data_IF_153915344446
#
_entry.id   IF_153915344446
#
_cell.length_a   1.000
_cell.length_b   1.000
_cell.length_c   1.000
_cell.angle_alpha   90.00
_cell.angle_beta   90.00
_cell.angle_gamma   90.00
#
_symmetry.space_group_name_H-M   'P 1'
#
loop_
_entity.id
_entity.type
_entity.pdbx_description
1 polymer ?
#
# COMPACT_ATOMS: atom_id res chain seq x y z
N UNK A 1 19.17 12.39 17.00
CA UNK A 1 17.37 12.72 16.83
C UNK A 1 16.77 11.43 15.86
N UNK A 2 16.12 11.00 16.62
CA UNK A 2 14.84 10.27 15.46
C UNK A 2 13.72 10.80 15.01
N UNK A 3 14.31 11.02 13.59
CA UNK A 3 13.19 12.19 12.94
C UNK A 3 12.03 10.88 13.08
N UNK A 4 10.54 12.06 13.78
CA UNK A 4 9.32 11.41 13.92
C UNK A 4 8.23 11.54 12.60
N UNK A 5 9.39 11.12 11.42
CA UNK A 5 8.59 11.21 10.07
C UNK A 5 7.73 10.09 10.16
N UNK A 6 6.19 10.12 10.06
CA UNK A 6 5.44 9.41 10.04
C UNK A 6 5.34 8.21 8.82
N UNK A 7 4.75 7.73 8.41
CA UNK A 7 5.18 6.37 7.24
C UNK A 7 4.00 7.02 6.42
N UNK A 8 4.15 7.17 4.93
CA UNK A 8 3.20 7.34 4.00
C UNK A 8 3.24 6.14 3.06
N UNK A 9 1.78 6.12 2.75
CA UNK A 9 1.44 4.54 2.00
C UNK A 9 0.98 4.92 0.49
N UNK A 10 1.13 4.30 -0.37
CA UNK A 10 0.74 4.92 -1.78
C UNK A 10 0.56 3.41 -2.32
N UNK A 11 -0.84 3.01 -2.43
CA UNK A 11 -0.97 1.60 -3.38
C UNK A 11 -1.66 1.66 -4.67
N UNK A 12 -0.28 0.90 -5.59
CA UNK A 12 -0.99 1.34 -7.05
C UNK A 12 -1.78 0.14 -7.34
N UNK A 13 -2.89 0.50 -8.38
CA UNK A 13 -4.07 -0.45 -8.43
C UNK A 13 -4.51 -0.23 -9.70
N UNK A 14 -5.36 -1.66 -10.11
CA UNK A 14 -5.61 -1.52 -11.46
C UNK A 14 -6.98 -0.58 -11.36
N UNK A 15 -7.38 0.36 -12.80
CA UNK A 15 -8.51 0.91 -12.44
C UNK A 15 -9.96 0.13 -12.51
N UNK A 16 -9.97 -0.36 -12.95
CA UNK A 16 -11.28 -1.99 -12.43
C UNK A 16 -10.74 -2.90 -11.78
N UNK A 17 -10.25 -2.49 -10.70
CA UNK A 17 -9.46 -3.72 -9.74
C UNK A 17 -10.87 -4.37 -8.96
N UNK A 18 -11.73 -3.81 -9.11
CA UNK A 18 -12.72 -4.24 -8.33
C UNK A 18 -13.42 -5.86 -9.09
N UNK A 19 -13.13 -5.55 -10.85
CA UNK A 19 -13.34 -6.88 -11.50
C UNK A 19 -12.61 -7.57 -12.45
N UNK A 20 -11.25 -7.01 -12.48
CA UNK A 20 -10.17 -7.17 -13.60
C UNK A 20 -8.74 -7.71 -13.10
N UNK A 21 -8.97 -7.54 -11.64
CA UNK A 21 -7.78 -7.44 -10.36
C UNK A 21 -7.96 -8.05 -9.23
N UNK A 22 -8.61 -8.99 -8.79
CA UNK A 22 -9.07 -9.72 -7.49
C UNK A 22 -7.73 -9.30 -6.57
N UNK A 23 -6.18 -9.53 -7.04
CA UNK A 23 -5.50 -9.43 -5.71
C UNK A 23 -5.21 -7.85 -5.59
N UNK A 24 -5.47 -6.89 -6.55
CA UNK A 24 -5.80 -5.65 -6.54
C UNK A 24 -6.98 -5.06 -5.72
N UNK A 25 -8.05 -5.94 -5.82
CA UNK A 25 -9.20 -5.64 -4.92
C UNK A 25 -9.27 -6.46 -3.43
N UNK A 26 -7.85 -7.19 -3.14
CA UNK A 26 -7.39 -7.78 -2.25
C UNK A 26 -6.65 -6.66 -1.14
N UNK A 27 -5.87 -6.21 -1.96
CA UNK A 27 -5.41 -5.11 -1.39
C UNK A 27 -5.60 -4.33 -0.77
N UNK A 28 -7.04 -3.43 -1.74
CA UNK A 28 -7.75 -2.81 -1.68
C UNK A 28 -8.26 -2.40 -0.04
N UNK A 29 -9.21 -3.47 0.15
CA UNK A 29 -9.91 -3.73 1.01
C UNK A 29 -9.20 -3.57 2.48
N UNK A 30 -7.70 -4.27 2.38
CA UNK A 30 -6.72 -4.63 3.39
C UNK A 30 -6.34 -3.07 3.95
N UNK A 31 -6.27 -2.31 3.01
CA UNK A 31 -5.91 -0.98 3.60
C UNK A 31 -7.30 0.05 3.95
N UNK A 32 -8.39 0.14 3.38
CA UNK A 32 -9.35 0.56 3.29
C UNK A 32 -10.00 0.06 4.91
N UNK A 33 -9.97 -1.21 5.11
CA UNK A 33 -9.82 -2.04 6.46
C UNK A 33 -9.32 -1.27 8.05
N UNK A 34 -7.85 -0.61 6.81
CA UNK A 34 -7.00 -0.05 8.20
C UNK A 34 -7.36 1.48 8.06
N UNK A 35 -8.23 2.47 7.64
CA UNK A 35 -8.41 3.42 7.39
C UNK A 35 -8.53 3.97 8.94
N UNK A 36 -9.30 3.56 9.82
CA UNK A 36 -9.59 4.28 10.76
C UNK A 36 -8.01 4.32 11.72
N UNK A 37 -7.24 3.27 11.47
CA UNK A 37 -5.85 3.27 12.17
C UNK A 37 -5.21 4.17 12.11
N UNK A 38 -5.06 4.47 10.38
CA UNK A 38 -4.61 4.97 9.93
C UNK A 38 -4.77 7.08 10.63
N UNK A 39 -6.09 7.52 10.52
CA UNK A 39 -6.80 8.47 10.82
C UNK A 39 -5.68 8.86 12.53
N UNK A 40 -6.25 7.88 13.14
CA UNK A 40 -5.25 8.06 14.42
C UNK A 40 -4.56 8.16 15.17
N UNK A 41 -3.64 7.96 14.41
CA UNK A 41 -1.91 7.65 13.83
C UNK A 41 -1.45 8.51 13.46
N UNK A 42 -2.13 9.52 12.81
CA UNK A 42 -1.72 10.45 11.46
C UNK A 42 -1.06 10.35 10.80
N UNK A 43 -0.94 8.78 10.06
CA UNK A 43 -0.70 8.12 8.93
C UNK A 43 -1.70 8.88 7.84
N UNK A 44 -0.83 9.12 6.43
CA UNK A 44 -1.15 9.29 5.53
C UNK A 44 -1.36 7.93 4.44
N UNK A 45 -2.06 7.70 3.33
CA UNK A 45 -2.29 6.82 2.51
C UNK A 45 -2.94 7.25 1.32
N UNK A 46 -2.48 6.88 -0.09
CA UNK A 46 -3.18 7.06 -1.18
C UNK A 46 -3.11 5.81 -1.96
N UNK A 47 -3.98 5.78 -2.61
CA UNK A 47 -4.03 5.16 -3.89
C UNK A 47 -4.54 5.26 -5.36
N UNK A 48 -3.53 5.05 -5.74
CA UNK A 48 -3.94 5.46 -7.28
C UNK A 48 -4.15 4.42 -8.21
N UNK A 49 -5.44 4.78 -8.84
CA UNK A 49 -5.71 3.70 -9.72
C UNK A 49 -5.70 3.53 -11.17
N UNK A 50 -4.53 3.28 -11.57
CA UNK A 50 -3.98 3.57 -12.88
C UNK A 50 -3.34 2.88 -13.51
N UNK A 51 -3.41 2.10 -14.46
CA UNK A 51 -2.96 0.82 -15.39
C UNK A 51 -1.56 0.95 -16.11
N UNK A 52 -1.30 2.22 -16.24
CA UNK A 52 -0.12 2.70 -16.84
C UNK A 52 1.00 2.52 -16.14
N UNK A 53 0.67 2.44 -14.70
CA UNK A 53 1.84 1.76 -13.96
C UNK A 53 2.53 1.06 -14.09
N UNK A 54 2.67 0.00 -14.47
CA UNK A 54 3.26 -1.21 -15.09
C UNK A 54 4.17 -0.58 -15.93
N UNK A 55 3.67 -0.28 -17.07
CA UNK A 55 5.11 0.14 -17.54
C UNK A 55 6.03 1.55 -16.56
N UNK A 56 5.89 1.82 -15.86
CA UNK A 56 6.41 3.08 -15.63
C UNK A 56 7.48 2.72 -14.56
N UNK A 57 6.73 1.12 -13.79
CA UNK A 57 7.53 0.95 -12.45
C UNK A 57 8.31 -0.43 -13.52
N UNK A 58 8.18 -1.08 -14.45
CA UNK A 58 8.28 -1.85 -15.32
C UNK A 58 8.30 -3.35 -14.25
N UNK A 59 7.04 -2.95 -13.24
CA UNK A 59 6.37 -4.31 -12.62
C UNK A 59 5.50 -5.70 -13.55
N UNK A 60 5.74 -6.49 -13.45
CA UNK A 60 5.24 -7.38 -14.35
C UNK A 60 3.76 -7.87 -13.32
N UNK A 61 3.47 -7.53 -12.10
CA UNK A 61 1.98 -7.29 -12.14
C UNK A 61 1.61 -6.62 -10.88
N UNK A 62 0.65 -5.87 -10.57
CA UNK A 62 -0.09 -5.64 -9.83
C UNK A 62 -1.07 -5.85 -8.90
N UNK A 63 -1.01 -5.64 -7.70
CA UNK A 63 -1.02 -4.56 -7.30
C UNK A 63 0.46 -4.25 -6.76
N UNK A 64 0.44 -2.79 -6.45
CA UNK A 64 2.25 -2.34 -5.69
C UNK A 64 1.96 -1.11 -4.56
N UNK A 65 2.44 -2.16 -3.28
CA UNK A 65 2.43 -1.12 -2.18
C UNK A 65 3.93 -0.53 -2.33
N UNK A 66 3.84 0.65 -1.75
CA UNK A 66 4.60 1.65 -1.96
C UNK A 66 4.71 2.49 -0.63
N UNK A 67 5.48 1.81 0.56
CA UNK A 67 6.21 2.89 1.81
C UNK A 67 6.77 3.68 1.63
N UNK A 68 6.77 4.95 1.58
CA UNK A 68 7.30 6.09 1.57
C UNK A 68 7.95 6.45 3.13
N UNK A 69 9.35 6.60 3.08
CA UNK A 69 9.91 7.19 4.60
C UNK A 69 11.35 7.86 4.38
N UNK A 70 12.62 7.46 5.08
CA UNK A 70 13.48 7.90 4.65
C UNK A 70 14.29 7.43 3.49
N UNK A 71 13.43 5.91 3.28
CA UNK A 71 14.10 5.31 2.24
C UNK A 71 12.58 4.19 1.47
N UNK A 72 12.35 4.84 0.45
CA UNK A 72 10.86 4.03 -0.43
C UNK A 72 11.52 2.57 -0.52
N UNK A 73 10.08 1.55 0.19
CA UNK A 73 10.35 0.52 -0.25
C UNK A 73 8.91 -0.07 -1.56
N UNK A 74 9.53 -0.80 -1.96
CA UNK A 74 8.49 -1.21 -2.86
C UNK A 74 7.70 -2.84 -3.00
N UNK A 75 6.74 -2.80 -3.15
CA UNK A 75 6.43 -4.72 -3.02
C UNK A 75 5.49 -5.10 -3.82
N UNK A 76 5.70 -5.95 -4.61
CA UNK A 76 4.71 -6.26 -5.76
C UNK A 76 4.27 -8.01 -5.28
N UNK A 77 2.64 -8.04 -5.78
CA UNK A 77 1.93 -9.05 -5.87
C UNK A 77 1.36 -9.13 -4.95
N UNK A 78 0.26 -9.97 -4.66
CA UNK A 78 -0.61 -10.02 -3.02
C UNK A 78 -0.44 -10.48 -2.13
N UNK A 79 0.48 -11.66 -2.52
CA UNK A 79 0.83 -12.43 -0.83
C UNK A 79 2.46 -11.47 -0.17
N UNK A 80 3.16 -10.64 -1.29
CA UNK A 80 4.31 -9.57 -0.30
C UNK A 80 3.50 -8.68 0.45
N UNK A 81 2.21 -7.92 -0.79
CA UNK A 81 1.51 -6.92 -0.30
C UNK A 81 0.81 -7.47 1.46
N UNK A 82 0.19 -8.56 1.19
CA UNK A 82 -0.79 -9.05 2.52
C UNK A 82 0.27 -8.62 3.46
N UNK A 83 1.86 -9.00 3.17
CA UNK A 83 2.87 -9.69 4.10
C UNK A 83 2.76 -8.36 5.14
N UNK A 84 3.41 -7.53 4.00
CA UNK A 84 3.80 -6.30 4.49
C UNK A 84 3.36 -5.04 4.59
N UNK A 85 1.49 -5.02 4.62
CA UNK A 85 0.11 -4.73 5.31
C UNK A 85 0.25 -5.55 6.68
N UNK A 86 0.54 -6.55 6.89
CA UNK A 86 0.77 -6.83 8.38
C UNK A 86 1.64 -6.46 9.11
N UNK A 87 2.73 -6.37 8.67
CA UNK A 87 4.04 -5.69 9.55
C UNK A 87 3.86 -5.10 9.48
N UNK A 88 3.19 -3.84 8.72
CA UNK A 88 3.20 -2.47 9.00
C UNK A 88 1.86 -1.95 10.34
N UNK A 89 1.03 -2.60 10.23
CA UNK A 89 0.06 -3.15 10.72
C UNK A 89 0.67 -3.36 12.55
N UNK A 90 1.39 -4.48 12.71
CA UNK A 90 1.97 -4.81 13.54
C UNK A 90 2.85 -3.32 14.23
N UNK A 91 4.16 -2.67 13.59
CA UNK A 91 4.61 -1.72 13.74
C UNK A 91 4.15 -0.80 14.32
N UNK A 92 3.11 -0.29 13.18
CA UNK A 92 2.71 1.17 13.17
C UNK A 92 1.41 1.33 13.75
N UNK A 93 0.50 0.20 13.90
CA UNK A 93 -0.91 0.42 14.05
C UNK A 93 -0.84 -0.19 15.34
N UNK A 94 -0.68 -1.19 16.41
CA UNK A 94 -0.79 -2.22 17.36
C UNK A 94 -0.37 -1.90 18.51
N UNK A 95 0.67 -0.27 18.36
CA UNK A 95 0.92 0.07 20.08
C UNK A 95 0.35 1.25 20.63
#
# INVERSE_FOLDING_TARGET
MKSNVKPHLVLFLHKDHRIKCPPCFEAYKTLEGMKGNFKRRGISYEKIEDDSFQDIFKTEALPVLRIENKFPKHYSGPLEIRTQMQEFKSKYLNN
#
